data_IF_952481853822
#
_entry.id   IF_952481853822
#
_cell.length_a   1.000
_cell.length_b   1.000
_cell.length_c   1.000
_cell.angle_alpha   90.00
_cell.angle_beta   90.00
_cell.angle_gamma   90.00
#
_symmetry.space_group_name_H-M   'P 1'
#
loop_
_entity.id
_entity.type
_entity.pdbx_description
1 polymer ?
#
# COMPACT_ATOMS: atom_id res chain seq x y z
N UNK A 1 -7.52 29.58 -16.80
CA UNK A 1 -7.95 28.39 -16.91
C UNK A 1 -9.10 28.80 -15.51
N UNK A 2 -10.48 28.12 -16.14
CA UNK A 2 -11.66 28.19 -14.59
C UNK A 2 -11.98 26.80 -15.15
N UNK A 3 -12.26 25.89 -13.92
CA UNK A 3 -13.01 24.62 -14.03
C UNK A 3 -13.96 24.81 -13.60
N UNK A 4 -15.30 24.37 -14.12
CA UNK A 4 -16.71 24.33 -14.17
C UNK A 4 -16.85 22.63 -13.52
N UNK A 5 -16.98 22.68 -12.25
CA UNK A 5 -17.12 21.18 -11.79
C UNK A 5 -18.78 21.30 -11.20
N UNK A 6 -19.45 20.49 -12.54
CA UNK A 6 -20.92 20.41 -12.07
C UNK A 6 -21.47 19.09 -11.16
N UNK A 7 -20.43 18.22 -10.67
CA UNK A 7 -20.08 16.88 -10.35
C UNK A 7 -20.29 17.01 -8.64
N UNK A 8 -20.99 15.98 -7.74
CA UNK A 8 -20.47 15.96 -6.09
C UNK A 8 -19.31 15.62 -6.24
N UNK A 9 -18.22 15.13 -7.20
CA UNK A 9 -16.64 14.99 -6.80
C UNK A 9 -15.94 15.67 -6.78
N UNK A 10 -14.60 15.13 -5.68
CA UNK A 10 -13.63 16.49 -5.71
C UNK A 10 -13.07 16.75 -7.38
N UNK A 11 -12.77 17.63 -7.88
CA UNK A 11 -12.28 17.91 -9.26
C UNK A 11 -11.18 19.45 -9.07
N UNK A 12 -10.19 18.80 -9.81
CA UNK A 12 -9.09 19.92 -9.91
C UNK A 12 -8.44 19.20 -11.06
N UNK A 13 -7.33 20.09 -11.76
CA UNK A 13 -6.60 20.09 -12.76
C UNK A 13 -5.05 20.62 -12.50
N UNK A 14 -4.34 20.11 -13.64
CA UNK A 14 -2.71 20.38 -13.20
C UNK A 14 -2.17 20.78 -14.94
N UNK A 15 -1.03 21.02 -15.70
CA UNK A 15 -0.76 20.56 -16.27
C UNK A 15 0.83 19.87 -16.10
N UNK A 16 1.32 19.18 -17.20
CA UNK A 16 2.04 18.26 -16.99
C UNK A 16 3.09 17.78 -18.86
N UNK A 17 4.39 17.36 -18.60
CA UNK A 17 4.79 17.88 -19.98
C UNK A 17 5.52 16.22 -20.22
N UNK A 18 4.80 15.53 -21.39
CA UNK A 18 5.46 14.60 -21.77
C UNK A 18 6.94 14.60 -22.59
N UNK A 19 7.22 13.34 -22.59
CA UNK A 19 8.65 12.65 -23.16
C UNK A 19 8.94 13.64 -24.04
N UNK A 20 7.99 14.17 -24.99
CA UNK A 20 8.36 15.23 -26.37
C UNK A 20 8.48 16.72 -26.23
N UNK A 21 8.29 16.59 -25.14
CA UNK A 21 8.10 18.20 -24.56
C UNK A 21 6.65 19.02 -25.05
N UNK A 22 5.55 17.87 -25.27
CA UNK A 22 4.04 18.51 -25.26
C UNK A 22 3.46 18.55 -23.92
N UNK A 23 3.32 19.44 -23.81
CA UNK A 23 2.50 20.14 -22.62
C UNK A 23 0.58 19.54 -22.93
N UNK A 24 0.46 19.15 -21.48
CA UNK A 24 -0.96 18.31 -21.54
C UNK A 24 -1.75 18.97 -20.10
N UNK A 25 -2.93 19.15 -20.46
CA UNK A 25 -3.99 19.44 -19.08
C UNK A 25 -4.38 18.04 -18.89
N UNK A 26 -3.85 18.00 -17.30
CA UNK A 26 -5.05 16.63 -16.75
C UNK A 26 -5.64 17.07 -15.41
N UNK A 27 -6.62 16.58 -16.10
CA UNK A 27 -7.97 16.99 -15.21
C UNK A 27 -8.27 15.67 -14.41
N UNK A 28 -9.03 15.49 -12.94
CA UNK A 28 -8.93 14.57 -12.19
C UNK A 28 -10.24 14.56 -11.08
N UNK A 29 -11.50 14.02 -11.28
CA UNK A 29 -12.32 13.69 -10.49
C UNK A 29 -12.23 12.67 -9.22
N UNK A 30 -12.16 13.09 -8.04
CA UNK A 30 -11.70 11.88 -7.07
C UNK A 30 -13.46 12.14 -6.24
N UNK A 31 -13.59 10.85 -5.88
CA UNK A 31 -14.48 10.21 -5.30
C UNK A 31 -14.36 9.48 -3.86
N UNK A 32 -15.35 9.73 -2.82
CA UNK A 32 -14.88 8.71 -1.85
C UNK A 32 -16.29 8.31 -1.36
N UNK A 33 -16.14 6.82 -1.12
CA UNK A 33 -17.13 5.66 -1.09
C UNK A 33 -17.48 4.91 0.09
N UNK A 34 -18.30 5.15 0.37
CA UNK A 34 -18.23 3.92 2.00
C UNK A 34 -18.48 2.75 1.42
N UNK A 35 -17.56 1.68 1.81
CA UNK A 35 -17.67 0.48 1.78
C UNK A 35 -19.40 0.11 2.22
N UNK A 36 -19.91 -0.82 1.54
CA UNK A 36 -21.00 -1.32 1.79
C UNK A 36 -21.53 -2.59 2.43
N UNK A 37 -22.06 -2.37 3.93
CA UNK A 37 -22.09 -3.91 4.39
C UNK A 37 -22.89 -4.56 3.92
N UNK A 38 -22.96 -4.66 2.82
CA UNK A 38 -23.66 -6.21 2.66
C UNK A 38 -22.53 -6.38 0.70
N UNK A 39 -22.27 -7.18 0.24
CA UNK A 39 -21.64 -7.41 -0.99
C UNK A 39 -22.55 -6.84 -2.20
N UNK A 40 -23.79 -7.21 -2.12
CA UNK A 40 -24.94 -6.76 -3.43
C UNK A 40 -25.16 -5.27 -3.53
N UNK A 41 -24.79 -4.51 -2.08
CA UNK A 41 -25.13 -2.50 -2.08
C UNK A 41 -23.89 -2.40 -3.23
N UNK A 42 -24.50 -1.29 -3.60
CA UNK A 42 -23.93 -0.17 -4.38
C UNK A 42 -22.89 0.24 -3.08
N UNK A 43 -21.64 0.64 -4.02
CA UNK A 43 -20.61 1.83 -2.95
C UNK A 43 -21.65 3.31 -2.95
N UNK A 44 -21.89 4.02 -1.38
CA UNK A 44 -22.54 5.30 -1.53
C UNK A 44 -21.45 6.48 -1.29
N UNK A 45 -21.52 7.45 -2.16
CA UNK A 45 -20.75 8.50 -2.14
C UNK A 45 -21.07 9.01 -0.93
N UNK A 46 -20.31 9.41 0.18
CA UNK A 46 -19.93 9.86 1.18
C UNK A 46 -20.19 11.47 1.13
N UNK A 47 -20.46 12.26 2.04
CA UNK A 47 -20.98 13.47 2.38
C UNK A 47 -19.35 14.18 2.48
N UNK A 48 -18.44 13.63 3.50
CA UNK A 48 -17.26 13.99 3.50
C UNK A 48 -16.34 13.58 2.12
N UNK A 49 -15.58 14.14 1.26
CA UNK A 49 -14.94 13.97 0.18
C UNK A 49 -13.59 13.80 0.73
N UNK A 50 -12.91 12.88 0.38
CA UNK A 50 -10.99 13.42 0.19
C UNK A 50 -10.30 14.20 -0.49
N UNK A 51 -9.78 15.06 -0.29
CA UNK A 51 -9.02 15.92 -1.22
C UNK A 51 -8.31 15.44 -2.06
N UNK A 52 -7.92 15.95 -3.07
CA UNK A 52 -6.89 15.46 -4.11
C UNK A 52 -5.70 15.47 -3.47
N UNK A 53 -4.87 14.66 -4.03
CA UNK A 53 -3.24 14.20 -3.15
C UNK A 53 -2.83 14.91 -4.48
N UNK A 54 -1.87 16.17 -4.19
CA UNK A 54 -1.28 16.64 -5.32
C UNK A 54 0.03 16.46 -5.11
N UNK A 55 1.08 15.37 -4.23
CA UNK A 55 2.18 15.06 -4.03
C UNK A 55 2.12 13.74 -3.23
N UNK A 56 3.44 12.73 -3.49
CA UNK A 56 2.85 11.29 -2.94
C UNK A 56 2.88 11.40 -1.45
N UNK A 57 1.66 10.68 -0.57
CA UNK A 57 2.00 10.90 0.67
C UNK A 57 2.56 9.84 1.42
N UNK A 58 3.57 9.95 2.57
CA UNK A 58 3.82 8.57 3.05
C UNK A 58 4.03 8.46 4.59
N UNK A 59 3.97 7.78 4.93
CA UNK A 59 3.23 7.35 6.65
C UNK A 59 4.68 7.70 7.76
N UNK A 60 5.86 7.68 6.89
CA UNK A 60 7.35 8.56 7.39
C UNK A 60 7.59 8.81 6.35
N UNK A 61 9.16 8.99 6.49
CA UNK A 61 10.34 9.71 5.24
C UNK A 61 9.93 8.80 3.96
N UNK A 62 9.94 9.63 2.54
CA UNK A 62 9.62 8.94 1.54
C UNK A 62 10.52 7.77 1.09
N UNK A 63 11.95 7.60 1.54
CA UNK A 63 13.02 6.95 1.49
C UNK A 63 12.88 5.68 2.30
N UNK A 64 12.26 5.56 3.29
CA UNK A 64 12.19 4.26 3.81
C UNK A 64 10.84 3.84 4.70
N UNK A 65 10.00 4.75 3.87
CA UNK A 65 8.46 3.98 3.94
C UNK A 65 7.69 3.82 2.82
N UNK A 66 6.95 2.94 2.33
CA UNK A 66 5.79 2.79 1.38
C UNK A 66 4.58 4.04 1.54
N UNK A 67 4.12 4.63 0.16
CA UNK A 67 3.45 5.45 -0.23
C UNK A 67 2.27 4.90 0.09
N UNK A 68 1.19 5.70 0.86
CA UNK A 68 0.24 5.26 1.33
C UNK A 68 -0.97 5.72 0.25
N UNK A 69 -0.43 7.04 -0.47
CA UNK A 69 -1.58 7.61 -1.44
C UNK A 69 -0.11 8.31 -2.29
N UNK A 70 -0.73 7.97 -3.97
CA UNK A 70 0.03 8.67 -5.08
C UNK A 70 -0.34 9.93 -5.46
N UNK A 71 0.29 10.38 -6.46
CA UNK A 71 -0.09 11.87 -6.41
C UNK A 71 -1.32 11.41 -7.80
N UNK A 72 -2.71 11.61 -7.43
CA UNK A 72 -3.60 11.60 -8.47
C UNK A 72 -3.41 12.26 -9.94
N UNK A 73 -2.35 13.00 -10.01
CA UNK A 73 -2.45 13.64 -11.17
C UNK A 73 -1.63 13.32 -12.70
N UNK A 74 -1.47 11.24 -12.54
CA UNK A 74 -0.57 11.21 -13.24
C UNK A 74 -0.77 11.64 -14.73
N UNK A 75 0.05 11.86 -15.58
CA UNK A 75 -0.21 11.84 -16.62
C UNK A 75 -0.65 10.97 -17.72
N UNK A 76 -0.56 10.07 -17.59
CA UNK A 76 -1.25 8.50 -18.23
C UNK A 76 -1.63 7.62 -17.32
N UNK A 77 -2.35 7.13 -17.34
CA UNK A 77 -3.26 6.10 -16.51
C UNK A 77 -3.70 4.96 -16.75
N UNK A 78 -3.14 3.84 -18.06
CA UNK A 78 -3.51 3.04 -19.04
C UNK A 78 -4.75 2.19 -18.32
N UNK A 79 -4.54 2.03 -16.73
CA UNK A 79 -5.22 1.02 -15.78
C UNK A 79 -5.89 1.50 -14.64
N UNK A 80 -6.20 0.69 -14.12
CA UNK A 80 -6.69 1.10 -12.78
C UNK A 80 -6.08 0.41 -11.84
N UNK A 81 -5.51 1.13 -10.83
CA UNK A 81 -4.58 0.55 -9.52
C UNK A 81 -5.73 0.48 -8.33
N UNK A 82 -5.88 -0.81 -7.33
CA UNK A 82 -6.49 -1.03 -6.74
C UNK A 82 -5.47 -1.27 -5.27
N UNK A 83 -5.66 -0.29 -4.37
CA UNK A 83 -4.48 -0.23 -3.37
C UNK A 83 -5.43 -0.20 -2.08
N UNK A 84 -4.95 -1.24 -1.18
CA UNK A 84 -5.51 -1.17 0.27
C UNK A 84 -4.53 -1.17 1.46
N UNK A 85 -5.34 0.05 2.23
CA UNK A 85 -4.54 0.64 3.44
C UNK A 85 -5.57 -0.05 4.49
N UNK A 86 -5.62 -1.31 5.11
CA UNK A 86 -6.07 -1.57 6.05
C UNK A 86 -5.29 -1.96 7.60
N UNK A 87 -6.60 -3.05 8.07
CA UNK A 87 -6.03 -4.32 9.00
C UNK A 87 -6.27 -5.76 9.09
N UNK A 88 -5.55 -6.66 8.92
CA UNK A 88 -6.19 -7.87 9.38
C UNK A 88 -6.59 -8.28 10.62
N UNK A 89 -8.07 -8.36 11.15
CA UNK A 89 -8.02 -9.02 12.12
C UNK A 89 -8.07 -10.50 12.53
N UNK A 90 -7.94 -11.09 13.68
CA UNK A 90 -7.93 -12.11 13.65
C UNK A 90 -9.49 -12.75 13.61
N UNK A 91 -9.82 -13.76 13.68
CA UNK A 91 -11.26 -14.94 13.54
C UNK A 91 -11.51 -14.24 15.26
N UNK A 92 -13.01 -14.35 15.35
CA UNK A 92 -13.72 -13.89 17.04
C UNK A 92 -12.51 -13.03 17.41
N UNK A 93 -11.81 -12.22 17.58
CA UNK A 93 -11.31 -11.59 18.16
C UNK A 93 -9.51 -12.45 19.00
N UNK A 94 -9.82 -13.28 18.65
CA UNK A 94 -8.87 -14.36 19.38
C UNK A 94 -7.45 -14.30 18.67
N UNK A 95 -6.01 -14.43 19.53
CA UNK A 95 -5.24 -14.41 19.18
C UNK A 95 -4.80 -15.68 17.98
N UNK A 96 -4.14 -15.14 16.45
CA UNK A 96 -3.54 -16.21 15.60
C UNK A 96 -2.57 -16.13 15.34
N UNK A 97 -1.83 -17.00 14.74
CA UNK A 97 -0.85 -17.33 14.56
C UNK A 97 -0.46 -16.78 12.84
N UNK A 98 -1.76 -16.81 11.70
CA UNK A 98 -2.01 -17.20 10.33
C UNK A 98 -3.54 -16.33 10.32
N UNK A 99 -3.77 -15.49 9.29
CA UNK A 99 -5.32 -15.09 8.85
C UNK A 99 -4.80 -15.57 7.21
N UNK A 100 -5.97 -15.34 6.94
CA UNK A 100 -6.15 -15.76 5.39
C UNK A 100 -7.11 -14.69 5.01
N UNK A 101 -6.91 -13.50 4.78
CA UNK A 101 -7.34 -12.73 3.82
C UNK A 101 -7.76 -12.44 2.56
N UNK A 102 -8.54 -12.01 1.96
CA UNK A 102 -9.16 -11.68 0.39
C UNK A 102 -9.35 -10.21 0.41
N UNK A 103 -9.20 -9.23 -0.66
CA UNK A 103 -10.04 -8.31 -1.14
C UNK A 103 -10.55 -8.44 -2.62
N UNK A 104 -11.92 -8.22 -2.46
CA UNK A 104 -12.34 -8.73 -4.35
C UNK A 104 -13.13 -6.89 -4.66
N UNK A 105 -12.91 -6.42 -5.54
CA UNK A 105 -13.51 -5.56 -6.51
C UNK A 105 -13.62 -5.52 -8.11
N UNK A 106 -15.05 -5.75 -8.12
CA UNK A 106 -15.25 -6.33 -9.19
C UNK A 106 -15.25 -7.83 -9.69
N UNK A 107 -14.67 -8.01 -10.53
CA UNK A 107 -13.84 -9.26 -10.81
C UNK A 107 -12.21 -9.82 -10.57
N UNK A 108 -12.09 -8.34 -9.70
CA UNK A 108 -10.70 -8.51 -9.10
C UNK A 108 -10.49 -8.87 -8.11
N UNK A 109 -9.93 -10.28 -8.19
CA UNK A 109 -9.84 -11.04 -6.56
C UNK A 109 -8.31 -11.56 -6.40
N UNK A 110 -7.65 -10.94 -4.86
CA UNK A 110 -6.35 -11.00 -4.38
C UNK A 110 -6.84 -11.73 -2.89
N UNK A 111 -5.97 -12.81 -2.57
CA UNK A 111 -6.06 -13.55 -1.38
C UNK A 111 -4.52 -13.83 -1.10
N UNK A 112 -4.22 -13.61 0.07
CA UNK A 112 -2.91 -13.87 0.54
C UNK A 112 -3.17 -14.24 2.12
N UNK A 113 -1.91 -14.65 2.50
CA UNK A 113 -1.87 -15.20 4.13
C UNK A 113 -1.32 -13.79 5.05
N UNK A 114 -1.79 -13.95 5.97
CA UNK A 114 -0.81 -12.58 6.84
C UNK A 114 -0.43 -13.37 7.89
N UNK A 115 0.96 -13.71 8.20
CA UNK A 115 1.48 -14.52 9.30
C UNK A 115 2.04 -13.84 10.39
N UNK A 116 1.57 -14.16 11.40
CA UNK A 116 2.58 -12.87 12.47
C UNK A 116 4.13 -12.84 12.39
N UNK A 117 4.25 -12.03 13.62
CA UNK A 117 5.92 -11.48 13.00
C UNK A 117 6.75 -12.84 13.55
N UNK A 118 7.97 -12.59 13.04
CA UNK A 118 9.26 -13.93 12.94
C UNK A 118 10.61 -13.13 12.97
N UNK A 119 11.21 -13.87 13.16
CA UNK A 119 12.67 -12.95 13.45
C UNK A 119 13.73 -14.35 12.84
N UNK A 120 14.44 -14.15 12.31
CA UNK A 120 15.95 -15.36 11.84
C UNK A 120 16.06 -15.36 13.48
N UNK A 121 16.43 -16.53 13.61
CA UNK A 121 16.96 -16.83 15.25
C UNK A 121 18.30 -17.53 14.78
N UNK A 122 19.32 -16.72 14.71
CA UNK A 122 20.48 -17.75 14.78
C UNK A 122 21.22 -18.38 15.80
N UNK A 123 21.47 -20.04 15.75
CA UNK A 123 22.50 -20.50 16.87
C UNK A 123 23.33 -21.63 16.40
N UNK A 124 24.21 -21.76 16.94
CA UNK A 124 25.51 -22.69 16.57
C UNK A 124 25.56 -23.40 15.73
N UNK A 125 24.75 -24.31 15.19
CA UNK A 125 23.85 -25.35 14.82
C UNK A 125 23.06 -24.77 13.35
N UNK A 126 22.39 -23.82 13.26
CA UNK A 126 21.58 -23.45 12.52
C UNK A 126 20.84 -22.38 12.25
N UNK A 127 20.44 -21.77 10.96
CA UNK A 127 19.63 -20.19 10.60
C UNK A 127 18.26 -20.78 10.63
N UNK A 128 17.75 -20.51 11.31
CA UNK A 128 16.34 -20.71 11.34
C UNK A 128 15.14 -19.49 11.57
N UNK A 129 13.64 -19.30 11.01
CA UNK A 129 12.89 -18.60 11.48
C UNK A 129 12.20 -19.04 12.39
N UNK A 130 11.30 -17.95 13.82
CA UNK A 130 10.83 -18.51 14.57
C UNK A 130 9.63 -18.78 14.15
N UNK A 131 8.97 -18.76 14.94
CA UNK A 131 7.32 -19.78 15.02
C UNK A 131 6.62 -18.35 15.31
N UNK A 132 5.83 -17.83 13.95
CA UNK A 132 4.90 -16.56 14.42
C UNK A 132 4.71 -16.21 15.53
N UNK A 133 4.42 -14.85 15.86
CA UNK A 133 3.81 -14.02 17.05
C UNK A 133 2.41 -14.64 16.91
N UNK A 134 1.17 -14.74 17.57
CA UNK A 134 0.40 -14.62 17.40
C UNK A 134 -0.57 -13.26 17.92
N UNK A 135 -1.50 -12.84 16.90
CA UNK A 135 -1.64 -11.34 16.84
C UNK A 135 -3.06 -11.32 16.78
N UNK A 136 -3.90 -10.39 17.40
CA UNK A 136 -5.55 -10.25 17.18
C UNK A 136 -5.45 -8.89 16.02
N UNK A 137 -4.98 -8.39 15.66
CA UNK A 137 -4.96 -7.39 14.38
C UNK A 137 -3.32 -6.72 14.21
N UNK A 138 -3.29 -6.99 12.77
CA UNK A 138 -2.20 -6.57 12.43
C UNK A 138 -2.39 -5.77 10.77
N UNK A 139 -2.03 -4.32 10.78
CA UNK A 139 -1.81 -3.75 9.39
C UNK A 139 -1.69 -4.46 8.21
N UNK A 140 -1.68 -4.41 6.74
CA UNK A 140 -1.40 -4.93 5.86
C UNK A 140 -0.89 -3.20 5.03
N UNK A 141 0.68 -3.38 4.96
CA UNK A 141 1.24 -2.87 4.55
C UNK A 141 2.25 -3.19 3.88
N UNK A 142 3.08 -2.61 2.91
CA UNK A 142 4.53 -3.15 2.64
C UNK A 142 5.62 -2.98 3.32
N UNK A 143 5.26 -1.96 4.30
CA UNK A 143 6.84 -2.10 5.48
C UNK A 143 6.76 -3.25 6.05
N UNK A 144 4.99 -3.98 6.40
CA UNK A 144 5.59 -5.83 7.22
C UNK A 144 5.16 -6.94 6.16
N UNK A 145 5.37 -6.37 4.56
CA UNK A 145 5.67 -7.81 3.47
C UNK A 145 6.79 -7.68 3.56
N UNK A 146 7.09 -9.03 3.08
CA UNK A 146 8.56 -9.74 2.98
C UNK A 146 9.31 -8.62 2.26
N UNK A 147 10.88 -8.31 2.45
CA UNK A 147 11.20 -7.86 2.06
C UNK A 147 12.24 -6.88 2.59
N UNK A 148 12.87 -5.68 2.12
CA UNK A 148 13.77 -4.90 3.22
C UNK A 148 15.28 -4.32 2.67
N UNK A 149 16.01 -3.62 3.48
CA UNK A 149 17.59 -3.58 3.32
C UNK A 149 18.57 -4.39 4.83
N UNK A 150 19.60 -4.90 4.21
CA UNK A 150 20.32 -5.67 5.29
C UNK A 150 21.55 -4.17 5.72
N UNK A 151 21.62 -4.00 6.07
CA UNK A 151 22.35 -2.16 6.63
C UNK A 151 23.49 -3.04 7.72
N UNK A 152 23.42 -4.65 8.12
CA UNK A 152 24.33 -4.83 9.15
C UNK A 152 25.70 -4.48 9.12
N UNK A 153 26.48 -4.96 7.71
CA UNK A 153 27.68 -4.78 7.44
C UNK A 153 28.09 -3.52 7.61
N UNK A 154 29.21 -3.18 8.16
CA UNK A 154 29.85 -1.88 8.60
C UNK A 154 29.98 -0.46 7.57
N UNK A 155 30.64 -1.43 6.48
CA UNK A 155 30.76 -0.55 4.61
C UNK A 155 29.72 -0.61 4.45
N UNK A 156 28.88 0.37 4.08
CA UNK A 156 27.62 1.14 3.22
C UNK A 156 27.48 0.63 1.37
N UNK A 157 28.92 0.55 1.32
CA UNK A 157 29.26 -0.34 -0.09
C UNK A 157 28.16 -1.59 -0.28
N UNK A 158 28.57 -2.41 0.65
CA UNK A 158 28.49 -3.99 1.07
C UNK A 158 26.47 -4.23 1.29
N UNK A 159 25.59 -3.19 1.62
CA UNK A 159 24.28 -3.29 2.01
C UNK A 159 23.81 -3.66 0.91
N UNK A 160 23.03 -4.46 1.40
CA UNK A 160 21.88 -5.15 0.08
C UNK A 160 20.62 -5.09 0.59
N UNK A 161 19.65 -5.03 -0.73
CA UNK A 161 18.16 -5.11 -0.44
C UNK A 161 17.52 -5.26 -1.25
N UNK A 162 16.47 -6.09 -0.65
CA UNK A 162 15.24 -6.68 -1.69
C UNK A 162 14.82 -5.79 -3.13
N UNK A 163 15.24 -6.08 -3.71
CA UNK A 163 14.45 -5.14 -5.07
C UNK A 163 12.91 -4.87 -5.53
N UNK A 164 12.22 -6.00 -5.01
CA UNK A 164 11.04 -6.08 -4.98
C UNK A 164 10.09 -5.31 -4.32
N UNK A 165 10.56 -5.00 -2.88
CA UNK A 165 10.57 -4.38 -1.74
C UNK A 165 11.14 -3.82 -0.91
N UNK A 166 12.00 -2.71 -1.46
CA UNK A 166 13.09 -2.82 -0.03
C UNK A 166 12.84 -1.82 0.81
N UNK A 167 11.79 -1.43 1.31
CA UNK A 167 10.42 -0.83 2.65
C UNK A 167 10.64 -1.98 3.47
N UNK A 168 10.34 -3.19 2.80
CA UNK A 168 9.93 -4.53 3.38
C UNK A 168 10.69 -5.04 5.06
N UNK A 169 10.40 -5.94 5.53
CA UNK A 169 10.62 -6.74 6.58
C UNK A 169 11.44 -8.18 6.27
N UNK A 170 12.16 -8.31 6.97
CA UNK A 170 12.92 -9.45 7.16
C UNK A 170 13.80 -10.32 5.70
N UNK A 171 14.51 -9.23 4.89
CA UNK A 171 15.34 -9.64 3.80
C UNK A 171 16.29 -9.91 4.84
N UNK A 172 17.45 -11.19 4.97
CA UNK A 172 18.30 -11.73 4.94
C UNK A 172 18.99 -12.33 3.63
N UNK A 173 20.25 -11.39 3.22
CA UNK A 173 20.76 -11.88 1.84
C UNK A 173 21.80 -12.75 2.60
N UNK A 174 22.14 -14.08 1.61
CA UNK A 174 22.70 -15.18 2.25
C UNK A 174 24.06 -14.74 1.43
#
# INVERSE_FOLDING_TARGET
>A
MELVNKTRLVGGYTTSTDKTGREWLVVVAKGTYGIPDHPGHAPRLLEQQAPLIMADVFPGEPSESAALYENDFALHKPRCDVLLNGHCHAPNGEPATEVNVALKVGTLVKAFKVIGARIYEDSALSHSISKPVPFTTMPITYAQAFGGADRTHADPAKHKWYPWNPVGAGFYPA
#
